data_IF_706350473016
#
_entry.id   IF_706350473016
#
_cell.length_a   1.000
_cell.length_b   1.000
_cell.length_c   1.000
_cell.angle_alpha   90.00
_cell.angle_beta   90.00
_cell.angle_gamma   90.00
#
_symmetry.space_group_name_H-M   'P 1'
#
loop_
_entity.id
_entity.type
_entity.pdbx_description
1 polymer ?
#
# COMPACT_ATOMS: atom_id res chain seq x y z
N UNK A 1 5.06 11.67 11.03
CA UNK A 1 4.54 10.81 10.10
C UNK A 1 5.38 9.73 10.30
N UNK A 2 4.72 8.34 11.03
CA UNK A 2 5.24 6.78 10.68
C UNK A 2 5.45 6.76 9.72
N UNK A 3 5.80 6.25 8.05
CA UNK A 3 6.07 6.10 7.51
C UNK A 3 5.99 4.14 7.82
N UNK A 4 4.33 3.79 8.26
CA UNK A 4 3.90 2.32 8.22
C UNK A 4 4.46 1.39 6.93
N UNK A 5 6.27 1.59 7.16
CA UNK A 5 7.04 1.02 6.06
C UNK A 5 6.46 -0.89 7.05
N UNK A 6 5.88 -1.34 5.57
CA UNK A 6 5.47 -2.77 6.13
C UNK A 6 6.73 -3.58 6.00
N UNK A 7 7.65 -3.11 6.85
CA UNK A 7 8.69 -4.14 6.98
C UNK A 7 8.13 -5.49 7.41
N UNK A 8 8.12 -6.53 6.08
CA UNK A 8 8.46 -7.78 6.62
C UNK A 8 9.55 -7.56 7.62
N UNK A 9 9.49 -8.19 8.90
CA UNK A 9 10.54 -8.19 9.71
C UNK A 9 11.51 -9.68 9.42
N UNK A 10 10.75 -10.39 8.69
CA UNK A 10 11.67 -11.75 8.07
C UNK A 10 12.29 -11.79 6.74
N UNK A 11 13.49 -11.15 6.32
CA UNK A 11 13.66 -11.19 5.28
C UNK A 11 13.76 -12.99 4.62
N UNK A 12 13.28 -13.97 5.15
CA UNK A 12 13.80 -14.70 4.41
C UNK A 12 12.53 -15.30 3.50
N UNK A 13 12.96 -15.81 2.08
CA UNK A 13 11.74 -16.36 1.15
C UNK A 13 10.98 -17.80 1.49
N UNK A 14 10.16 -17.46 1.81
CA UNK A 14 9.41 -18.96 2.13
C UNK A 14 8.70 -19.18 0.79
N UNK A 15 9.23 -20.30 0.19
CA UNK A 15 8.76 -21.28 -0.99
C UNK A 15 7.39 -21.26 -0.83
N UNK A 16 6.03 -20.90 -1.31
CA UNK A 16 4.88 -20.76 -1.41
C UNK A 16 4.32 -21.94 -2.69
N UNK A 17 3.60 -23.09 -2.77
CA UNK A 17 2.91 -23.72 -4.10
C UNK A 17 2.01 -22.74 -4.13
N UNK A 18 1.42 -22.32 -5.27
CA UNK A 18 0.44 -21.41 -5.76
C UNK A 18 0.38 -21.92 -7.08
N UNK A 19 -1.65 -21.97 -7.37
CA UNK A 19 -2.07 -22.75 -8.35
C UNK A 19 -2.44 -21.29 -9.14
N UNK A 20 -2.15 -21.48 -10.50
CA UNK A 20 -2.06 -20.31 -11.83
C UNK A 20 -2.75 -20.79 -12.71
N UNK A 21 -3.37 -20.12 -13.65
CA UNK A 21 -4.10 -20.35 -15.02
C UNK A 21 -2.75 -21.05 -15.72
N UNK A 22 -2.35 -22.32 -16.41
CA UNK A 22 -1.60 -22.84 -17.09
C UNK A 22 -0.77 -21.99 -18.80
N UNK A 23 -1.72 -21.38 -19.15
CA UNK A 23 -1.65 -20.78 -20.19
C UNK A 23 -0.76 -19.40 -20.18
N UNK A 24 -1.34 -18.37 -18.50
CA UNK A 24 -0.09 -17.88 -18.27
C UNK A 24 0.95 -17.57 -18.15
N UNK A 25 1.14 -19.18 -17.34
CA UNK A 25 2.41 -19.59 -16.98
C UNK A 25 3.48 -19.86 -17.99
N UNK A 26 2.75 -20.56 -19.10
CA UNK A 26 3.39 -20.85 -20.13
C UNK A 26 3.97 -19.68 -20.61
N UNK A 27 2.52 -18.50 -20.87
CA UNK A 27 2.79 -17.12 -21.60
C UNK A 27 4.13 -16.69 -21.10
N UNK A 28 4.23 -16.47 -19.39
CA UNK A 28 5.33 -15.80 -18.87
C UNK A 28 6.57 -16.30 -18.68
N UNK A 29 6.64 -17.66 -19.03
CA UNK A 29 7.85 -18.20 -19.46
C UNK A 29 8.28 -17.70 -20.91
N UNK A 30 7.50 -17.82 -21.44
CA UNK A 30 7.74 -17.84 -23.46
C UNK A 30 8.28 -16.11 -23.34
N UNK A 31 7.88 -15.15 -22.44
CA UNK A 31 8.33 -13.92 -22.61
C UNK A 31 9.37 -13.94 -21.81
N UNK A 32 10.11 -14.54 -20.94
CA UNK A 32 11.07 -14.06 -19.80
C UNK A 32 10.51 -13.94 -18.50
N UNK A 33 9.39 -13.85 -18.34
CA UNK A 33 8.95 -13.22 -16.92
C UNK A 33 9.04 -14.35 -15.91
N UNK A 34 10.06 -13.73 -14.53
CA UNK A 34 10.23 -14.01 -13.69
C UNK A 34 8.24 -14.15 -12.57
N UNK A 35 7.88 -15.32 -13.11
CA UNK A 35 6.38 -15.57 -12.00
C UNK A 35 6.58 -15.10 -10.57
N UNK A 36 7.92 -15.85 -10.06
CA UNK A 36 8.16 -15.78 -8.18
C UNK A 36 8.33 -14.16 -8.03
N UNK A 37 8.56 -13.40 -8.97
CA UNK A 37 8.99 -12.04 -8.37
C UNK A 37 7.46 -10.77 -8.82
N UNK A 38 7.13 -11.65 -10.08
CA UNK A 38 5.89 -10.66 -10.28
C UNK A 38 4.69 -10.89 -9.21
N UNK A 39 4.37 -12.41 -9.16
CA UNK A 39 3.96 -12.39 -7.81
C UNK A 39 4.07 -11.68 -6.82
N UNK A 40 5.35 -11.78 -6.27
CA UNK A 40 5.52 -10.95 -5.00
C UNK A 40 5.43 -9.57 -4.89
N UNK A 41 5.95 -8.94 -6.14
CA UNK A 41 5.17 -7.50 -6.56
C UNK A 41 3.95 -7.42 -6.09
N UNK A 42 3.21 -7.90 -7.12
CA UNK A 42 1.34 -7.94 -7.07
C UNK A 42 0.85 -8.01 -5.47
N UNK A 43 1.41 -9.04 -4.88
CA UNK A 43 1.18 -9.42 -3.55
C UNK A 43 1.42 -8.34 -2.36
N UNK A 44 2.51 -7.84 -2.70
CA UNK A 44 3.33 -6.79 -1.55
C UNK A 44 2.30 -5.85 -2.45
N UNK A 45 1.54 -4.97 -3.38
CA UNK A 45 0.99 -3.86 -3.70
C UNK A 45 -0.23 -4.24 -3.21
N UNK A 46 -1.39 -5.43 -3.37
CA UNK A 46 -2.54 -5.84 -2.60
C UNK A 46 -2.35 -5.76 -0.77
N UNK A 47 -1.44 -5.97 -0.11
CA UNK A 47 -1.42 -6.12 1.07
C UNK A 47 -1.27 -4.40 1.79
N UNK A 48 -0.43 -3.70 1.11
CA UNK A 48 -0.51 -1.83 1.03
C UNK A 48 -1.46 -1.64 1.03
N UNK A 49 -2.25 -1.69 -0.13
CA UNK A 49 -3.71 -1.16 -0.54
C UNK A 49 -4.86 -2.08 0.89
N UNK A 50 -4.99 -3.21 1.41
CA UNK A 50 -5.62 -3.19 2.35
C UNK A 50 -5.08 -2.89 3.67
N UNK A 51 -3.74 -2.30 3.80
CA UNK A 51 -3.08 -1.53 5.34
C UNK A 51 -3.57 -0.27 5.13
N UNK A 52 -3.92 0.35 3.50
CA UNK A 52 -4.06 1.82 3.58
C UNK A 52 -5.52 1.63 3.59
N UNK A 53 -6.44 0.79 3.55
CA UNK A 53 -7.95 0.70 3.98
C UNK A 53 -8.49 0.73 5.05
N UNK A 54 -7.57 0.15 5.78
CA UNK A 54 -7.76 -0.16 7.27
C UNK A 54 -6.74 1.17 8.03
N UNK A 55 -6.37 1.58 7.90
CA UNK A 55 -5.43 3.08 8.45
C UNK A 55 -6.38 3.89 8.06
N UNK A 56 -6.73 4.07 7.17
CA UNK A 56 -8.16 4.85 6.51
C UNK A 56 -9.25 5.36 7.47
N UNK A 57 -10.28 3.72 7.32
CA UNK A 57 -11.15 3.50 8.41
C UNK A 57 -10.79 4.10 10.04
N UNK A 58 -9.50 3.34 10.56
CA UNK A 58 -9.27 3.45 12.39
C UNK A 58 -9.22 4.85 12.28
N UNK A 59 -8.39 5.63 11.40
CA UNK A 59 -8.44 7.39 11.55
C UNK A 59 -9.35 8.30 10.89
N UNK A 60 -10.03 7.50 10.66
CA UNK A 60 -11.73 8.26 9.82
C UNK A 60 -12.06 9.22 11.00
N UNK A 61 -12.26 9.13 12.03
CA UNK A 61 -12.74 10.42 13.27
C UNK A 61 -11.74 11.49 13.52
N UNK A 62 -10.57 10.70 13.38
CA UNK A 62 -9.67 11.95 13.68
C UNK A 62 -9.29 12.69 12.64
N UNK A 63 -9.38 12.17 11.11
CA UNK A 63 -9.14 13.24 9.85
C UNK A 63 -10.85 13.95 10.03
N UNK A 64 -12.15 13.52 10.04
CA UNK A 64 -13.45 14.18 10.06
C UNK A 64 -13.31 15.70 11.53
N UNK A 65 -12.57 15.22 12.63
CA UNK A 65 -12.28 16.44 13.50
C UNK A 65 -11.14 17.28 12.97
N UNK A 66 -10.16 17.02 12.80
CA UNK A 66 -9.33 17.87 12.15
C UNK A 66 -9.77 18.83 10.68
N UNK A 67 -10.68 18.19 9.79
CA UNK A 67 -10.92 18.72 8.64
C UNK A 67 -11.93 19.54 9.49
N UNK A 68 -13.16 18.86 10.10
CA UNK A 68 -14.13 20.20 10.80
C UNK A 68 -13.28 21.41 11.47
N UNK A 69 -11.71 21.51 12.27
CA UNK A 69 -10.97 22.28 12.92
C UNK A 69 -10.91 23.42 11.53
N UNK A 70 -9.89 22.50 10.64
CA UNK A 70 -9.81 23.17 9.61
C UNK A 70 -10.32 24.50 8.57
N UNK A 71 -12.13 23.52 8.61
CA UNK A 71 -13.29 24.39 7.80
C UNK A 71 -13.58 26.19 8.88
N UNK A 72 -13.87 26.03 10.52
CA UNK A 72 -13.88 26.34 11.12
C UNK A 72 -12.55 27.59 11.01
N UNK A 73 -11.80 27.43 11.34
CA UNK A 73 -10.84 28.02 11.66
C UNK A 73 -9.56 28.44 10.98
N UNK A 74 -10.07 28.15 9.43
CA UNK A 74 -8.64 28.28 8.09
C UNK A 74 -7.98 26.99 8.59
N UNK A 75 -6.96 26.95 7.23
CA UNK A 75 -5.84 26.88 7.21
C UNK A 75 -4.35 26.74 8.23
N UNK A 76 -4.28 26.19 9.37
CA UNK A 76 -3.04 26.61 10.18
C UNK A 76 -2.22 26.93 9.14
N UNK A 77 -1.35 28.30 9.81
CA UNK A 77 -0.40 28.60 9.05
C UNK A 77 -0.53 29.24 7.14
N UNK A 78 -1.08 29.52 6.85
CA UNK A 78 -2.05 29.93 5.60
C UNK A 78 -1.02 31.57 5.38
N UNK A 79 -1.00 32.39 6.70
CA UNK A 79 -0.76 33.35 6.68
C UNK A 79 0.87 33.30 6.09
N UNK A 80 1.74 32.09 6.25
CA UNK A 80 3.27 31.87 5.95
C UNK A 80 3.64 31.28 4.28
N UNK A 81 2.63 31.31 4.02
CA UNK A 81 3.01 30.15 2.56
C UNK A 81 3.26 31.33 1.38
N UNK A 82 4.67 30.99 1.32
CA UNK A 82 5.02 31.94 -0.31
C UNK A 82 5.06 31.21 -1.05
N UNK A 83 4.15 31.57 -2.35
CA UNK A 83 3.18 30.91 -3.53
C UNK A 83 4.11 30.21 -3.75
#
# INVERSE_FOLDING_TARGET
MTRHNHDFADTQRKATNVSLQAGMVEEAKRLGINVSRACETGLSAEIAKAHALQWQADNAEAIASSNAWVERNGLPLARYRQF
#
